data_IF_755261114657
#
_entry.id   IF_755261114657
#
_cell.length_a   1.000
_cell.length_b   1.000
_cell.length_c   1.000
_cell.angle_alpha   90.00
_cell.angle_beta   90.00
_cell.angle_gamma   90.00
#
_symmetry.space_group_name_H-M   'P 1'
#
loop_
_entity.id
_entity.type
_entity.pdbx_description
1 polymer ?
#
# COMPACT_ATOMS: atom_id res chain seq x y z
N UNK A 1 11.58 -4.72 12.43
CA UNK A 1 10.32 -3.41 12.39
C UNK A 1 9.98 -2.71 14.07
N UNK A 2 9.41 -4.16 14.78
CA UNK A 2 9.69 -3.80 16.38
C UNK A 2 10.86 -3.62 17.12
N UNK A 3 12.03 -4.49 16.86
CA UNK A 3 13.17 -4.68 17.70
C UNK A 3 14.09 -3.36 16.36
N UNK A 4 13.74 -2.75 15.20
CA UNK A 4 14.21 -1.70 14.70
C UNK A 4 13.91 -0.40 14.93
N UNK A 5 12.61 -0.11 15.50
CA UNK A 5 12.13 1.27 15.82
C UNK A 5 11.94 2.01 14.42
N UNK A 6 12.19 1.37 13.02
CA UNK A 6 12.41 2.17 11.85
C UNK A 6 11.22 0.93 10.89
N UNK A 7 11.05 1.70 9.94
CA UNK A 7 9.80 1.05 8.88
C UNK A 7 11.02 0.51 7.89
N UNK A 8 11.20 -0.71 7.01
CA UNK A 8 11.95 -1.26 6.56
C UNK A 8 11.49 -1.31 5.00
N UNK A 9 12.63 -0.78 4.17
CA UNK A 9 12.28 -1.47 2.46
C UNK A 9 12.46 -2.64 2.28
N UNK A 10 12.19 -3.06 1.30
CA UNK A 10 12.01 -3.96 0.56
C UNK A 10 13.28 -4.48 0.29
N UNK A 11 14.40 -3.91 0.36
CA UNK A 11 15.42 -3.95 -0.11
C UNK A 11 16.03 -4.29 1.18
N UNK A 12 16.15 -3.92 2.28
CA UNK A 12 16.42 -4.45 3.84
C UNK A 12 15.74 -5.52 4.15
N UNK A 13 14.24 -5.79 3.85
CA UNK A 13 14.03 -6.93 4.10
C UNK A 13 13.96 -8.38 3.48
N UNK A 14 14.54 -8.08 2.13
CA UNK A 14 14.24 -9.00 0.81
C UNK A 14 12.70 -9.57 0.85
N UNK A 15 11.47 -8.72 0.97
CA UNK A 15 10.05 -9.19 0.88
C UNK A 15 9.24 -8.66 0.19
N UNK A 16 8.41 -8.27 -0.91
CA UNK A 16 7.46 -7.59 -1.46
C UNK A 16 6.50 -8.58 -2.03
N UNK A 17 5.47 -7.46 -2.28
CA UNK A 17 4.05 -8.13 -2.53
C UNK A 17 4.28 -8.04 -4.48
N UNK A 18 4.95 -7.11 -5.24
CA UNK A 18 5.00 -6.77 -6.27
C UNK A 18 6.25 -7.83 -7.31
N UNK A 19 7.03 -8.23 -6.79
CA UNK A 19 8.26 -9.16 -7.16
C UNK A 19 9.29 -9.03 -6.19
N UNK A 20 10.20 -9.89 -5.84
CA UNK A 20 11.62 -9.89 -4.97
C UNK A 20 12.77 -8.95 -6.10
N UNK A 21 13.39 -8.41 -5.15
CA UNK A 21 14.47 -7.44 -5.92
C UNK A 21 15.75 -8.48 -6.14
N UNK A 22 16.45 -8.82 -7.05
CA UNK A 22 17.42 -9.41 -7.35
C UNK A 22 18.50 -7.68 -7.69
N UNK A 23 19.60 -7.93 -7.63
CA UNK A 23 20.11 -6.45 -8.38
C UNK A 23 20.14 -6.42 -9.70
N UNK A 24 20.06 -5.42 -10.21
CA UNK A 24 19.48 -5.12 -11.26
C UNK A 24 17.73 -5.60 -12.10
N UNK A 25 17.06 -5.66 -11.05
CA UNK A 25 15.82 -6.02 -11.45
C UNK A 25 14.87 -4.51 -11.68
N UNK A 26 13.70 -4.56 -12.23
CA UNK A 26 13.10 -3.63 -12.84
C UNK A 26 12.85 -2.22 -11.63
N UNK A 27 12.90 -2.80 -10.42
CA UNK A 27 12.71 -1.64 -9.27
C UNK A 27 13.96 -0.91 -8.97
N UNK A 28 15.30 -1.57 -9.17
CA UNK A 28 16.60 -1.04 -9.06
C UNK A 28 16.63 -0.17 -10.02
N UNK A 29 16.61 -0.43 -11.56
CA UNK A 29 16.62 0.24 -12.65
C UNK A 29 15.95 2.09 -12.51
N UNK A 30 14.74 1.51 -12.99
CA UNK A 30 13.73 3.19 -12.44
C UNK A 30 14.43 3.68 -10.95
N UNK A 31 14.37 3.15 -10.15
CA UNK A 31 14.68 4.43 -8.65
C UNK A 31 15.61 4.89 -8.69
N UNK A 32 17.22 3.71 -9.70
CA UNK A 32 18.35 4.72 -10.44
C UNK A 32 17.55 5.67 -11.26
N UNK A 33 16.88 5.83 -12.61
CA UNK A 33 16.55 6.95 -13.16
C UNK A 33 15.98 7.97 -12.54
N UNK A 34 14.77 7.62 -11.79
CA UNK A 34 14.07 8.67 -11.59
C UNK A 34 14.90 9.67 -10.09
N UNK A 35 16.39 9.12 -9.55
CA UNK A 35 16.57 10.01 -8.42
C UNK A 35 18.12 10.01 -9.03
N UNK A 36 18.50 9.52 -10.72
CA UNK A 36 19.79 10.16 -11.36
C UNK A 36 20.48 9.30 -10.46
N UNK A 37 20.77 8.39 -9.89
CA UNK A 37 21.63 7.49 -9.94
C UNK A 37 21.99 7.62 -8.12
N UNK A 38 21.41 8.40 -7.33
CA UNK A 38 21.67 9.08 -6.01
C UNK A 38 21.84 7.56 -4.82
N UNK A 39 21.03 6.53 -5.24
CA UNK A 39 20.70 5.21 -4.37
C UNK A 39 21.59 4.40 -4.43
N UNK A 40 22.34 4.06 -5.83
CA UNK A 40 22.68 2.70 -6.46
C UNK A 40 23.82 2.47 -5.61
N UNK A 41 24.50 3.47 -5.06
CA UNK A 41 25.91 2.82 -3.74
C UNK A 41 25.18 2.96 -2.34
N UNK A 42 24.35 3.05 -1.96
CA UNK A 42 23.60 3.56 -1.06
C UNK A 42 23.32 2.35 -0.52
N UNK A 43 23.13 2.00 1.01
CA UNK A 43 22.80 0.74 1.57
C UNK A 43 21.54 1.01 1.60
N UNK A 44 21.04 -0.36 1.85
CA UNK A 44 19.37 -0.87 1.15
C UNK A 44 18.11 -0.15 2.40
N UNK A 45 19.33 0.19 3.58
CA UNK A 45 18.57 1.22 4.72
C UNK A 45 18.47 2.46 4.29
N UNK A 46 19.22 3.40 3.33
CA UNK A 46 19.18 4.63 2.99
C UNK A 46 18.49 4.86 1.83
N UNK A 47 17.88 3.64 1.05
CA UNK A 47 16.55 4.08 -0.03
C UNK A 47 15.36 4.52 0.41
N UNK A 48 15.04 5.34 -0.78
CA UNK A 48 13.39 5.89 -0.38
C UNK A 48 12.36 4.94 0.44
N UNK A 49 11.78 5.61 1.17
CA UNK A 49 10.74 5.01 1.47
C UNK A 49 9.39 4.95 0.54
N UNK A 50 8.73 4.02 0.35
CA UNK A 50 7.59 4.74 -0.46
C UNK A 50 6.04 4.88 -0.08
N UNK A 51 5.15 5.50 -0.04
CA UNK A 51 4.00 5.62 0.50
C UNK A 51 3.35 6.53 -1.05
N UNK A 52 2.11 7.00 -0.16
CA UNK A 52 1.55 7.83 -1.46
C UNK A 52 0.42 8.90 -0.56
N UNK A 53 0.72 9.99 -0.87
CA UNK A 53 0.08 11.36 -0.73
C UNK A 53 -1.84 11.10 -0.32
N UNK A 54 -2.06 11.25 0.62
CA UNK A 54 -3.61 10.88 0.79
C UNK A 54 -4.56 12.11 0.13
N UNK A 55 -4.85 12.81 -0.58
CA UNK A 55 -5.50 14.09 -1.09
C UNK A 55 -7.10 13.93 -0.26
N UNK A 56 -7.09 12.62 -0.10
CA UNK A 56 -8.77 12.60 0.06
C UNK A 56 -8.97 12.79 1.49
N UNK A 57 -7.78 12.49 2.17
CA UNK A 57 -8.02 12.36 3.79
C UNK A 57 -8.63 10.39 4.18
N UNK A 58 -8.67 9.84 3.46
CA UNK A 58 -9.53 8.80 3.57
C UNK A 58 -9.04 8.14 4.92
N UNK A 59 -10.27 7.39 5.71
CA UNK A 59 -9.88 6.70 6.92
C UNK A 59 -8.72 5.29 6.24
N UNK A 60 -9.34 4.91 4.95
CA UNK A 60 -8.40 3.38 4.71
C UNK A 60 -6.70 3.89 3.76
N UNK A 61 -6.63 5.24 3.96
CA UNK A 61 -5.36 5.71 3.39
C UNK A 61 -5.55 6.23 2.06
N UNK A 62 -4.35 6.94 1.90
CA UNK A 62 -4.06 6.89 0.36
C UNK A 62 -4.04 6.28 -0.51
N UNK A 63 -3.75 5.13 -0.24
CA UNK A 63 -3.44 3.81 -1.66
C UNK A 63 -4.15 2.25 -1.38
N UNK A 64 -5.25 2.67 -1.03
CA UNK A 64 -5.54 0.67 -0.35
C UNK A 64 -5.53 -0.26 -1.13
N UNK A 65 -5.42 0.24 -2.61
CA UNK A 65 -4.59 -1.30 -3.23
C UNK A 65 -3.60 -1.96 -2.93
N UNK A 66 -3.18 -1.27 -2.38
CA UNK A 66 -1.72 -2.18 -1.27
C UNK A 66 -2.05 -3.02 -0.21
N UNK A 67 -3.17 -2.91 0.29
CA UNK A 67 -3.58 -3.29 1.36
C UNK A 67 -4.37 -2.84 2.22
N UNK A 68 -4.86 -3.47 3.63
CA UNK A 68 -5.80 -2.87 4.26
C UNK A 68 -5.20 -1.93 5.25
N UNK A 69 -3.71 -1.80 5.81
CA UNK A 69 -3.10 -1.30 6.37
C UNK A 69 -2.23 -0.41 6.32
N UNK A 70 -2.14 0.56 6.96
CA UNK A 70 -1.14 1.45 6.48
C UNK A 70 -0.58 2.22 7.78
N UNK A 71 0.95 2.94 7.69
CA UNK A 71 1.12 3.89 8.35
C UNK A 71 1.00 4.81 8.32
N UNK A 72 0.03 6.10 8.57
CA UNK A 72 0.35 7.44 9.15
C UNK A 72 0.91 8.63 9.39
N UNK A 73 1.84 8.98 8.70
CA UNK A 73 3.03 9.72 8.70
C UNK A 73 2.86 11.06 9.29
N UNK A 74 3.27 11.94 9.96
CA UNK A 74 3.53 13.15 10.59
C UNK A 74 3.85 14.04 9.07
N UNK A 75 3.07 15.30 9.71
CA UNK A 75 3.31 16.22 8.10
C UNK A 75 4.58 16.54 8.40
N UNK A 76 5.48 16.71 8.81
CA UNK A 76 7.04 17.12 8.31
C UNK A 76 7.92 16.55 8.00
N UNK A 77 7.08 15.22 7.16
CA UNK A 77 8.00 14.22 6.43
C UNK A 77 7.91 14.69 5.22
N UNK A 78 6.80 15.83 4.28
CA UNK A 78 6.84 16.23 3.47
C UNK A 78 8.37 17.16 3.16
N UNK A 79 8.98 17.10 3.88
CA UNK A 79 9.89 18.53 3.40
C UNK A 79 10.68 17.74 2.97
N UNK A 80 11.13 16.25 2.96
CA UNK A 80 11.56 14.80 2.36
C UNK A 80 11.59 14.31 1.59
N UNK A 81 9.99 14.45 1.18
CA UNK A 81 8.99 13.79 -0.01
C UNK A 81 9.46 14.40 -1.12
N UNK A 82 9.63 13.44 -2.36
CA UNK A 82 9.55 13.56 -3.73
C UNK A 82 7.84 13.10 -3.66
N UNK A 83 7.31 13.40 -5.07
CA UNK A 83 6.36 13.48 -5.47
C UNK A 83 5.82 12.72 -7.25
N UNK A 84 5.30 11.76 -7.17
CA UNK A 84 5.46 11.47 -9.06
C UNK A 84 3.42 10.84 -9.16
N UNK A 85 2.69 10.99 -10.49
CA UNK A 85 1.85 10.75 -10.85
C UNK A 85 2.03 10.17 -12.23
N UNK A 86 1.61 8.95 -12.78
CA UNK A 86 0.62 8.01 -12.43
C UNK A 86 2.00 7.44 -11.29
N UNK A 87 1.69 6.45 -10.96
CA UNK A 87 2.95 6.00 -10.04
C UNK A 87 4.48 5.21 -10.84
N UNK A 88 5.11 5.07 -10.18
CA UNK A 88 6.80 4.42 -10.81
C UNK A 88 6.37 3.46 -11.68
N UNK A 89 5.66 2.57 -11.37
CA UNK A 89 5.05 1.60 -12.51
C UNK A 89 4.86 1.99 -14.10
N UNK A 90 4.05 2.89 -13.99
CA UNK A 90 3.96 3.39 -15.07
C UNK A 90 4.54 4.16 -16.23
N UNK A 91 5.97 4.52 -15.62
CA UNK A 91 7.05 5.68 -15.73
C UNK A 91 6.54 7.18 -16.11
N UNK A 92 5.75 7.95 -15.06
CA UNK A 92 5.41 9.02 -14.83
C UNK A 92 6.73 10.15 -15.49
N UNK A 93 6.40 11.14 -15.84
CA UNK A 93 6.89 12.06 -16.50
C UNK A 93 6.89 13.58 -15.39
N UNK A 94 5.48 13.51 -14.98
CA UNK A 94 5.80 14.30 -13.53
C UNK A 94 5.96 13.51 -12.01
N UNK A 95 6.70 14.58 -11.81
CA UNK A 95 7.26 14.66 -10.28
C UNK A 95 7.23 16.55 -9.76
N UNK A 96 6.98 16.18 -8.11
CA UNK A 96 7.05 16.98 -7.44
C UNK A 96 7.44 17.15 -6.17
N UNK A 97 7.59 18.36 -5.30
CA UNK A 97 7.94 18.54 -4.01
C UNK A 97 7.32 19.19 -3.10
N UNK A 98 6.80 19.07 -1.78
CA UNK A 98 6.09 20.23 -1.12
C UNK A 98 5.62 21.39 -1.63
N UNK A 99 7.31 22.37 -2.50
CA UNK A 99 6.84 23.15 -2.51
C UNK A 99 6.32 23.67 -4.43
N UNK A 100 6.64 22.73 -4.64
CA UNK A 100 6.09 21.99 -6.18
C UNK A 100 5.43 21.17 -6.61
N UNK A 101 3.72 21.12 -6.03
CA UNK A 101 2.91 19.78 -5.91
C UNK A 101 2.12 19.53 -7.48
N UNK A 102 2.44 20.01 -8.72
CA UNK A 102 1.67 19.97 -9.62
C UNK A 102 1.49 18.68 -10.58
N UNK A 103 2.07 17.65 -9.22
CA UNK A 103 1.29 15.78 -9.56
C UNK A 103 0.12 16.21 -9.19
N UNK A 104 -0.61 16.83 -8.02
CA UNK A 104 -1.32 16.72 -7.33
C UNK A 104 -2.83 17.22 -8.18
N UNK A 105 -2.88 18.01 -8.75
CA UNK A 105 -3.69 18.33 -9.89
C UNK A 105 -3.80 17.78 -10.99
N UNK A 106 -2.97 16.98 -11.64
CA UNK A 106 -2.80 15.60 -12.46
C UNK A 106 -3.64 14.31 -11.61
N UNK A 107 -3.50 14.44 -10.20
CA UNK A 107 -4.12 12.99 -9.52
C UNK A 107 -5.96 13.35 -9.35
N UNK A 108 -5.97 14.94 -9.45
CA UNK A 108 -7.31 15.09 -9.25
C UNK A 108 -8.60 14.98 -10.30
N UNK A 109 -7.37 15.24 -11.42
CA UNK A 109 -8.20 14.12 -12.89
C UNK A 109 -8.70 12.99 -13.08
N UNK A 110 -8.04 12.24 -12.49
CA UNK A 110 -8.82 11.08 -12.31
C UNK A 110 -8.17 10.07 -12.87
N UNK A 111 -7.89 8.77 -12.65
CA UNK A 111 -7.86 7.68 -13.55
C UNK A 111 -8.82 6.89 -14.27
N UNK A 112 -8.87 5.63 -14.95
CA UNK A 112 -9.71 4.64 -15.23
C UNK A 112 -10.10 4.03 -14.45
N UNK A 113 -8.99 3.74 -13.32
CA UNK A 113 -9.25 3.01 -12.04
C UNK A 113 -9.39 3.73 -10.66
N UNK A 114 -10.28 3.96 -10.18
CA UNK A 114 -10.18 4.57 -9.03
C UNK A 114 -9.37 4.39 -7.63
N UNK A 115 -8.59 2.67 -7.73
CA UNK A 115 -7.76 2.52 -7.12
C UNK A 115 -6.32 2.66 -7.59
N UNK A 116 -6.14 3.73 -8.80
CA UNK A 116 -5.04 4.09 -8.97
C UNK A 116 -5.13 5.67 -8.99
N UNK A 117 -6.03 5.78 -8.48
CA UNK A 117 -6.14 7.59 -7.97
C UNK A 117 -4.82 8.22 -7.04
N UNK A 118 -3.96 7.89 -6.86
CA UNK A 118 -2.82 8.01 -5.86
C UNK A 118 -1.56 9.18 -6.58
N UNK A 119 -1.08 9.80 -5.57
CA UNK A 119 -0.15 10.51 -5.92
C UNK A 119 1.18 9.64 -5.31
N UNK A 120 2.12 8.39 -5.76
CA UNK A 120 3.28 7.97 -5.10
C UNK A 120 4.25 9.10 -4.39
N UNK A 121 4.72 8.39 -3.24
CA UNK A 121 5.26 9.56 -2.67
C UNK A 121 6.56 8.55 -2.20
N UNK A 122 7.70 9.34 -2.51
CA UNK A 122 9.32 8.79 -2.17
C UNK A 122 9.82 9.56 -0.86
N UNK A 123 9.95 9.16 0.05
CA UNK A 123 10.30 9.58 1.24
C UNK A 123 11.75 9.24 1.39
N UNK A 124 12.52 10.23 1.65
CA UNK A 124 14.10 10.44 1.63
C UNK A 124 14.49 10.13 2.86
N UNK A 125 15.42 9.30 3.41
CA UNK A 125 16.66 9.02 4.27
C UNK A 125 14.88 8.17 5.01
N UNK A 126 15.36 7.51 6.67
CA UNK A 126 14.37 6.21 7.30
C UNK A 126 13.28 7.24 7.66
N UNK A 127 12.66 6.51 8.12
CA UNK A 127 11.12 6.69 8.80
C UNK A 127 10.93 5.79 9.99
N UNK A 128 11.55 6.43 11.17
CA UNK A 128 11.42 6.38 12.34
C UNK A 128 10.31 6.05 13.06
N UNK A 129 9.80 5.20 13.77
CA UNK A 129 8.31 4.40 14.28
C UNK A 129 8.09 6.08 15.25
N UNK A 130 8.58 6.16 16.28
CA UNK A 130 8.46 6.69 17.20
C UNK A 130 8.57 8.42 17.01
N UNK A 131 8.72 8.91 15.85
CA UNK A 131 8.86 9.97 15.48
C UNK A 131 8.15 10.79 13.98
N UNK A 132 8.42 9.41 12.97
CA UNK A 132 7.82 9.85 12.01
C UNK A 132 6.60 9.70 11.49
N UNK A 133 5.98 8.71 12.27
CA UNK A 133 4.47 7.56 12.44
C UNK A 133 3.53 8.20 13.49
N UNK A 134 2.61 8.99 13.13
CA UNK A 134 1.13 9.42 13.66
C UNK A 134 0.65 8.24 14.17
N UNK A 135 0.48 6.91 13.30
CA UNK A 135 -0.44 6.28 13.55
C UNK A 135 -0.01 5.28 12.72
N UNK A 136 -0.45 3.65 13.59
CA UNK A 136 -0.27 2.40 12.52
C UNK A 136 -2.22 2.22 12.48
N UNK A 137 -2.53 2.28 11.45
CA UNK A 137 -4.18 2.26 10.84
C UNK A 137 -4.32 1.32 10.59
N UNK A 138 -5.39 -0.02 10.82
CA UNK A 138 -5.90 -1.48 10.99
C UNK A 138 -6.90 -1.44 11.11
N UNK A 139 -7.04 -2.41 9.94
CA UNK A 139 -8.51 -3.55 9.71
C UNK A 139 -9.05 -3.82 10.89
N UNK A 140 -10.43 -3.67 11.55
CA UNK A 140 -11.15 -4.03 12.91
C UNK A 140 -11.07 -5.37 12.65
N UNK A 141 -11.25 -6.65 11.67
CA UNK A 141 -10.65 -7.54 11.02
C UNK A 141 -9.41 -8.13 12.33
N UNK A 142 -8.74 -7.34 12.33
CA UNK A 142 -7.27 -8.26 13.28
C UNK A 142 -7.31 -7.67 14.48
N UNK A 143 -8.58 -7.10 15.28
CA UNK A 143 -9.00 -7.18 16.62
C UNK A 143 -8.74 -8.67 17.14
N UNK A 144 -8.26 -8.73 18.37
CA UNK A 144 -7.52 -10.16 19.07
C UNK A 144 -6.75 -10.80 17.96
N UNK A 145 -6.62 -11.03 17.42
CA UNK A 145 -5.47 -11.58 16.80
C UNK A 145 -3.92 -11.30 16.64
N UNK A 146 -3.01 -12.40 16.15
CA UNK A 146 -1.65 -12.13 16.48
C UNK A 146 -1.13 -10.64 15.97
N UNK A 147 -1.71 -9.96 14.58
CA UNK A 147 -1.41 -9.13 14.40
C UNK A 147 -1.85 -7.61 14.99
N UNK A 148 -2.79 -7.61 15.83
CA UNK A 148 -2.96 -6.62 16.59
C UNK A 148 -1.89 -6.60 17.93
N UNK A 149 -1.59 -8.43 18.16
CA UNK A 149 -0.25 -8.23 19.21
C UNK A 149 0.69 -7.63 18.75
N UNK A 150 1.59 -8.06 17.70
CA UNK A 150 2.53 -7.65 16.89
C UNK A 150 2.17 -5.68 16.66
N UNK A 151 1.53 -5.24 16.34
CA UNK A 151 0.84 -4.01 16.18
C UNK A 151 1.05 -3.27 17.58
N UNK A 152 0.76 -3.59 18.28
CA UNK A 152 1.24 -3.09 20.31
C UNK A 152 2.46 -3.13 20.30
N UNK A 153 3.23 -4.25 19.89
CA UNK A 153 4.75 -3.66 20.63
C UNK A 153 5.63 -2.58 19.56
N UNK A 154 4.90 -1.83 18.21
CA UNK A 154 5.40 -0.92 17.69
C UNK A 154 5.53 0.48 18.62
N UNK A 155 6.45 1.59 18.53
CA UNK A 155 6.13 2.78 19.32
C UNK A 155 5.78 3.77 18.35
N UNK A 156 4.36 3.58 18.47
CA UNK A 156 3.48 4.34 17.50
C UNK A 156 1.91 4.17 18.15
N UNK A 157 0.97 5.10 17.85
CA UNK A 157 0.00 4.36 18.06
C UNK A 157 -1.19 4.01 17.45
N UNK A 158 -1.81 2.91 17.69
CA UNK A 158 -2.79 2.01 16.76
C UNK A 158 -4.06 2.41 16.97
N UNK A 159 -4.59 2.67 15.87
CA UNK A 159 -5.89 3.61 14.86
C UNK A 159 -6.21 2.45 14.10
N UNK A 160 -7.64 2.29 13.83
CA UNK A 160 -8.43 1.37 13.04
C UNK A 160 -9.44 2.09 12.11
N UNK A 161 -9.88 1.76 11.11
CA UNK A 161 -10.30 2.35 9.68
C UNK A 161 -11.99 1.72 10.15
N UNK A 162 -12.72 2.10 9.15
CA UNK A 162 -14.03 1.50 9.11
C UNK A 162 -14.14 0.14 9.14
N UNK A 163 -13.43 -0.72 8.54
CA UNK A 163 -13.34 -1.97 8.09
C UNK A 163 -13.46 -2.45 6.38
N UNK A 164 -12.70 -3.16 6.37
CA UNK A 164 -13.65 -3.96 4.46
C UNK A 164 -14.18 -5.07 4.57
N UNK A 165 -15.49 -5.17 3.98
CA UNK A 165 -15.94 -6.19 3.52
C UNK A 165 -16.76 -5.90 2.42
N UNK A 166 -16.47 -7.54 1.49
CA UNK A 166 -17.24 -7.67 0.44
C UNK A 166 -17.86 -8.82 0.50
N UNK A 167 -19.44 -8.70 -0.10
CA UNK A 167 -19.78 -10.32 -0.22
C UNK A 167 -19.47 -10.49 -1.38
N UNK A 168 -19.99 -11.89 -1.75
CA UNK A 168 -19.82 -12.98 -2.95
C UNK A 168 -20.57 -12.49 -3.91
N UNK A 169 -21.95 -11.52 -3.52
CA UNK A 169 -23.00 -11.25 -4.54
C UNK A 169 -22.13 -10.25 -4.87
N UNK A 170 -22.11 -9.11 -4.61
CA UNK A 170 -21.49 -8.11 -4.75
C UNK A 170 -19.91 -8.36 -5.90
N UNK A 171 -19.31 -9.15 -5.45
CA UNK A 171 -18.19 -9.53 -6.22
C UNK A 171 -18.45 -10.35 -7.75
N UNK A 172 -19.42 -11.07 -7.44
CA UNK A 172 -20.43 -11.32 -8.37
C UNK A 172 -20.95 -10.49 -9.45
N UNK A 173 -21.59 -9.68 -9.25
CA UNK A 173 -22.04 -8.07 -9.76
C UNK A 173 -21.21 -7.24 -10.47
N UNK A 174 -20.07 -7.21 -9.89
CA UNK A 174 -18.31 -6.62 -10.33
C UNK A 174 -17.68 -7.50 -11.19
N UNK A 175 -18.03 -8.68 -12.00
CA UNK A 175 -17.29 -9.94 -12.57
C UNK A 175 -16.31 -9.24 -13.48
N UNK A 176 -16.56 -8.29 -14.20
CA UNK A 176 -15.59 -7.55 -15.17
C UNK A 176 -14.33 -6.65 -14.84
N UNK A 177 -14.61 -6.07 -13.57
CA UNK A 177 -13.49 -5.19 -13.12
C UNK A 177 -12.15 -6.39 -12.82
N UNK A 178 -11.99 -7.54 -12.42
CA UNK A 178 -10.74 -8.36 -12.59
C UNK A 178 -11.19 -9.67 -12.55
N UNK A 179 -12.08 -9.59 -13.84
CA UNK A 179 -12.51 -11.16 -14.53
C UNK A 179 -13.26 -12.04 -13.84
N UNK A 180 -13.74 -13.49 -14.33
CA UNK A 180 -14.25 -14.10 -13.73
C UNK A 180 -13.43 -15.27 -12.80
N UNK A 181 -12.25 -15.96 -12.97
CA UNK A 181 -11.49 -16.61 -12.24
C UNK A 181 -11.06 -15.98 -10.90
N UNK A 182 -11.22 -14.62 -10.81
CA UNK A 182 -11.12 -13.41 -9.38
C UNK A 182 -12.37 -14.04 -8.68
N UNK A 183 -13.60 -13.42 -9.17
CA UNK A 183 -15.49 -13.61 -8.85
C UNK A 183 -14.80 -15.33 -8.18
N UNK A 184 -14.42 -16.06 -9.03
CA UNK A 184 -14.19 -18.01 -8.56
C UNK A 184 -13.80 -18.16 -7.29
N UNK A 185 -12.27 -17.79 -7.20
CA UNK A 185 -11.53 -17.56 -6.13
C UNK A 185 -12.68 -17.14 -4.55
N UNK A 186 -12.75 -15.95 -5.28
CA UNK A 186 -13.67 -15.18 -4.02
C UNK A 186 -14.90 -15.83 -3.49
N UNK A 187 -15.66 -16.27 -4.50
CA UNK A 187 -17.04 -16.90 -3.73
C UNK A 187 -16.37 -18.57 -3.28
N UNK A 188 -15.49 -19.22 -3.56
CA UNK A 188 -14.30 -20.27 -2.94
C UNK A 188 -14.10 -20.16 -1.30
N UNK A 189 -13.52 -18.81 -1.55
CA UNK A 189 -13.25 -19.01 0.27
C UNK A 189 -13.86 -17.82 0.36
N UNK A 190 -14.86 -17.41 0.52
CA UNK A 190 -15.43 -16.56 1.39
C UNK A 190 -16.27 -17.24 2.78
N UNK A 191 -15.68 -15.83 3.64
CA UNK A 191 -16.44 -16.95 5.08
C UNK A 191 -17.77 -16.40 5.21
N UNK A 192 -19.21 -17.41 5.11
CA UNK A 192 -20.62 -16.87 5.54
C UNK A 192 -20.95 -15.77 4.06
N UNK A 193 -20.47 -16.10 3.23
CA UNK A 193 -20.29 -15.34 2.02
C UNK A 193 -20.02 -13.98 2.09
N UNK A 194 -18.64 -13.74 2.87
CA UNK A 194 -18.18 -12.47 2.61
C UNK A 194 -16.84 -12.13 2.36
N UNK A 195 -15.94 -11.53 2.32
CA UNK A 195 -14.77 -11.53 2.25
C UNK A 195 -14.33 -9.79 3.06
N UNK A 196 -13.07 -10.17 3.84
CA UNK A 196 -12.58 -9.59 4.85
C UNK A 196 -11.00 -9.50 4.29
N UNK A 197 -9.73 -8.56 4.88
CA UNK A 197 -8.59 -9.00 4.86
C UNK A 197 -8.04 -10.22 5.64
N UNK A 198 -8.81 -10.78 6.36
CA UNK A 198 -8.41 -11.58 7.16
C UNK A 198 -8.65 -12.99 6.64
N UNK A 199 -9.61 -12.97 5.64
CA UNK A 199 -10.39 -14.46 4.50
C UNK A 199 -8.79 -14.69 3.76
N UNK A 200 -9.04 -13.05 3.03
CA UNK A 200 -7.79 -13.20 2.17
C UNK A 200 -6.37 -13.62 2.55
N UNK A 201 -5.81 -13.29 3.84
CA UNK A 201 -4.63 -13.52 4.37
C UNK A 201 -4.91 -15.16 4.89
N UNK A 202 -5.88 -15.74 5.17
CA UNK A 202 -5.21 -16.82 5.33
C UNK A 202 -5.15 -17.51 4.14
N UNK A 203 -5.91 -17.38 2.80
CA UNK A 203 -5.52 -17.99 1.46
C UNK A 203 -4.26 -17.95 0.91
N UNK A 204 -3.75 -16.87 1.46
CA UNK A 204 -2.10 -16.41 0.58
C UNK A 204 -1.32 -17.77 0.15
N UNK A 205 -1.22 -18.87 1.33
CA UNK A 205 -0.53 -20.32 1.40
C UNK A 205 -1.02 -21.03 -0.35
N UNK A 206 -2.33 -20.79 -0.18
CA UNK A 206 -2.93 -21.92 -1.29
C UNK A 206 -3.08 -21.35 -2.54
N UNK A 207 -2.85 -19.74 -2.69
CA UNK A 207 -3.90 -19.37 -3.74
C UNK A 207 -2.54 -18.37 -4.41
N UNK A 208 -2.26 -18.74 -5.62
CA UNK A 208 -2.08 -17.65 -6.70
C UNK A 208 -1.53 -16.16 -6.45
N UNK A 209 -0.52 -15.97 -6.00
CA UNK A 209 -0.48 -14.48 -4.95
C UNK A 209 -0.64 -13.05 -5.94
N UNK A 210 -1.09 -13.18 -7.26
CA UNK A 210 -1.46 -12.36 -8.17
C UNK A 210 -2.82 -12.39 -8.57
N UNK A 211 -3.63 -13.53 -8.22
CA UNK A 211 -4.68 -13.79 -8.62
C UNK A 211 -5.67 -13.07 -7.26
N UNK A 212 -4.97 -13.06 -6.07
CA UNK A 212 -5.29 -12.77 -4.54
C UNK A 212 -4.82 -11.60 -4.43
N UNK A 213 -3.71 -11.19 -5.32
CA UNK A 213 -3.84 -9.61 -5.28
C UNK A 213 -5.14 -8.73 -6.41
N UNK A 214 -5.31 -9.76 -7.44
CA UNK A 214 -6.54 -9.29 -8.02
C UNK A 214 -7.95 -9.24 -7.02
N UNK A 215 -8.20 -9.93 -6.57
CA UNK A 215 -9.28 -10.37 -5.51
C UNK A 215 -9.28 -9.42 -4.43
N UNK A 216 -8.15 -8.83 -3.73
CA UNK A 216 -7.96 -7.75 -3.21
C UNK A 216 -8.48 -6.43 -3.67
N UNK A 217 -7.81 -6.05 -4.67
CA UNK A 217 -8.49 -4.72 -6.05
C UNK A 217 -10.31 -4.87 -5.62
N UNK A 218 -10.74 -6.15 -5.74
CA UNK A 218 -11.68 -5.77 -5.56
C UNK A 218 -12.41 -5.87 -3.75
N UNK A 219 -12.11 -5.96 -3.33
CA UNK A 219 -12.46 -5.87 -1.70
C UNK A 219 -12.14 -4.66 -1.20
N UNK A 220 -10.72 -3.85 -1.89
CA UNK A 220 -10.69 -2.40 -1.72
C UNK A 220 -11.23 -1.23 -2.31
N UNK A 221 -12.32 -2.20 -3.51
CA UNK A 221 -12.64 -0.93 -4.42
C UNK A 221 -14.27 -0.92 -3.99
N UNK A 222 -15.02 -2.55 -3.55
CA UNK A 222 -16.10 -2.57 -3.47
C UNK A 222 -16.73 -2.96 -1.59
N UNK A 223 -15.54 -2.71 -0.61
CA UNK A 223 -15.87 -3.84 0.09
C UNK A 223 -15.87 -2.36 1.72
N UNK A 224 -15.60 -1.24 1.01
CA UNK A 224 -15.61 -0.08 2.25
C UNK A 224 -17.00 -0.01 2.92
N UNK A 225 -16.50 -0.19 4.42
CA UNK A 225 -17.49 0.06 5.47
C UNK A 225 -17.81 1.42 5.62
N UNK A 226 -18.98 1.55 5.68
CA UNK A 226 -19.05 3.51 6.75
C UNK A 226 -18.95 3.60 7.93
#
# INVERSE_FOLDING_TARGET
>A
MARDGRYLSQFATGTSNGGLIADGSDRWQWESTIFGGVYDEAPPTERPIYGALDLAKSPFGAAPRFGSAHFRLVEDIVERTTFCFPDSHFGPAAFGTAAHAGVVDLARAGTDDPLDDYVEAHIHGPVRLALDVAALVLDPCYRGTPVEAAARLLPCPLEWHPGYELSADTLRRHRDYRGAEVVELGSRIAEYGFLDPLVLGAAVADTDPQLLKRLWHCVARYGERA
#
